data_IF_016976747351
#
_entry.id   IF_016976747351
#
_cell.length_a   1.000
_cell.length_b   1.000
_cell.length_c   1.000
_cell.angle_alpha   90.00
_cell.angle_beta   90.00
_cell.angle_gamma   90.00
#
_symmetry.space_group_name_H-M   'P 1'
#
loop_
_entity.id
_entity.type
_entity.pdbx_description
1 polymer ?
#
# COMPACT_ATOMS: atom_id res chain seq x y z
N UNK A 1 21.07 -5.32 35.90
CA UNK A 1 19.57 -4.64 34.85
C UNK A 1 19.22 -3.36 34.75
N UNK A 2 20.66 -2.46 34.32
CA UNK A 2 20.55 -1.29 34.11
C UNK A 2 20.70 -0.76 33.02
N UNK A 3 21.13 -1.86 31.92
CA UNK A 3 20.99 -1.37 30.43
C UNK A 3 19.65 -1.39 29.91
N UNK A 4 19.34 -2.39 30.61
CA UNK A 4 17.74 -3.19 29.56
C UNK A 4 16.48 -1.81 30.16
N UNK A 5 17.09 -0.92 31.25
CA UNK A 5 15.82 -0.10 31.90
C UNK A 5 16.06 1.09 31.04
N UNK A 6 17.66 1.68 31.00
CA UNK A 6 17.93 2.57 30.49
C UNK A 6 17.15 2.62 28.77
N UNK A 7 16.95 2.02 28.38
CA UNK A 7 16.48 1.61 26.82
C UNK A 7 14.98 1.42 26.98
N UNK A 8 14.23 0.80 27.71
CA UNK A 8 13.13 0.96 27.83
C UNK A 8 12.33 1.96 28.01
N UNK A 9 12.55 2.45 29.19
CA UNK A 9 12.40 4.03 29.72
C UNK A 9 12.68 5.08 28.10
N UNK A 10 13.14 5.11 27.23
CA UNK A 10 12.78 6.14 26.06
C UNK A 10 11.80 5.68 25.56
N UNK A 11 12.10 4.38 24.76
CA UNK A 11 11.15 3.58 24.26
C UNK A 11 9.57 3.65 24.95
N UNK A 12 9.43 3.86 25.68
CA UNK A 12 7.99 3.72 26.92
C UNK A 12 7.25 4.95 26.22
N UNK A 13 8.35 6.26 26.68
CA UNK A 13 7.47 7.70 26.08
C UNK A 13 7.61 7.96 25.22
N UNK A 14 8.20 7.84 24.23
CA UNK A 14 8.22 7.26 22.79
C UNK A 14 6.67 6.92 21.96
N UNK A 15 6.62 5.64 22.75
CA UNK A 15 5.70 5.41 22.23
C UNK A 15 3.71 5.70 23.28
N UNK A 16 4.43 6.73 24.02
CA UNK A 16 3.06 7.47 24.63
C UNK A 16 3.28 8.18 23.35
N UNK A 17 4.22 9.13 23.20
CA UNK A 17 4.07 10.05 22.59
C UNK A 17 3.40 10.49 20.91
N UNK A 18 3.75 8.90 20.76
CA UNK A 18 3.32 8.30 19.28
C UNK A 18 1.79 8.67 19.26
N UNK A 19 1.26 7.51 20.62
CA UNK A 19 0.10 7.26 20.64
C UNK A 19 -0.92 9.10 20.34
N UNK A 20 -0.60 9.77 21.72
CA UNK A 20 -1.01 11.29 21.61
C UNK A 20 -0.77 12.04 20.36
N UNK A 21 -0.11 11.95 19.16
CA UNK A 21 0.47 12.29 18.05
C UNK A 21 -0.74 12.06 16.96
N UNK A 22 -1.00 10.64 16.90
CA UNK A 22 -2.12 10.16 16.33
C UNK A 22 -3.51 10.45 16.46
N UNK A 23 -3.66 10.64 17.87
CA UNK A 23 -4.69 11.43 18.80
C UNK A 23 -5.03 12.82 17.69
N UNK A 24 -3.95 13.28 17.85
CA UNK A 24 -3.96 15.15 17.45
C UNK A 24 -4.44 15.37 15.99
N UNK A 25 -3.54 14.08 15.49
CA UNK A 25 -3.99 14.17 13.77
C UNK A 25 -5.47 14.58 13.14
N UNK A 26 -5.67 15.32 11.89
CA UNK A 26 -7.12 14.95 12.16
C UNK A 26 -7.64 13.93 11.12
N UNK A 27 -8.42 13.01 11.65
CA UNK A 27 -8.53 11.56 11.00
C UNK A 27 -9.42 12.53 9.53
N UNK A 28 -9.67 11.52 8.79
CA UNK A 28 -9.93 11.99 7.26
C UNK A 28 -11.59 11.56 8.04
N UNK A 29 -12.67 12.40 7.08
CA UNK A 29 -13.95 11.91 7.24
C UNK A 29 -14.21 10.68 6.50
N UNK A 30 -15.40 10.35 6.27
CA UNK A 30 -16.17 9.17 5.52
C UNK A 30 -15.92 9.54 4.14
N UNK A 31 -16.65 10.84 4.12
CA UNK A 31 -16.49 11.73 2.57
C UNK A 31 -15.52 11.84 1.78
N UNK A 32 -14.25 12.30 2.47
CA UNK A 32 -12.66 12.52 2.05
C UNK A 32 -11.84 11.12 2.08
N UNK A 33 -12.31 9.74 2.80
CA UNK A 33 -11.97 8.82 3.38
C UNK A 33 -12.31 7.61 1.18
N UNK A 34 -13.55 8.27 1.41
CA UNK A 34 -14.19 7.25 -0.43
C UNK A 34 -14.21 8.10 -1.45
N UNK A 35 -13.48 9.36 -1.24
CA UNK A 35 -13.11 9.92 -2.26
C UNK A 35 -11.70 9.44 -2.78
N UNK A 36 -11.12 9.29 -1.82
CA UNK A 36 -9.59 8.92 -2.02
C UNK A 36 -9.68 7.64 -2.64
N UNK A 37 -10.35 6.68 -1.87
CA UNK A 37 -11.15 5.26 -2.35
C UNK A 37 -11.37 5.12 -3.55
N UNK A 38 -12.24 5.63 -4.33
CA UNK A 38 -12.32 5.81 -5.26
C UNK A 38 -11.58 6.08 -6.74
N UNK A 39 -11.09 6.71 -6.39
CA UNK A 39 -9.87 7.27 -7.04
C UNK A 39 -8.66 6.71 -7.22
N UNK A 40 -8.46 5.97 -6.22
CA UNK A 40 -6.77 4.84 -6.13
C UNK A 40 -7.71 3.67 -6.55
N UNK A 41 -9.12 3.39 -6.53
CA UNK A 41 -9.71 2.33 -7.04
C UNK A 41 -9.74 2.13 -9.02
N UNK A 42 -10.12 3.51 -9.37
CA UNK A 42 -9.87 3.80 -10.34
C UNK A 42 -8.81 3.45 -11.58
N UNK A 43 -8.29 4.21 -10.99
CA UNK A 43 -6.63 3.27 -10.79
C UNK A 43 -5.84 2.01 -11.13
N UNK A 44 -6.34 1.50 -10.13
CA UNK A 44 -5.82 0.30 -10.06
C UNK A 44 -6.60 -0.62 -11.17
N UNK A 45 -7.70 -0.23 -11.03
CA UNK A 45 -9.04 -1.12 -12.48
C UNK A 45 -8.25 -0.79 -13.88
N UNK A 46 -7.33 0.22 -14.08
CA UNK A 46 -6.80 0.88 -15.36
C UNK A 46 -5.43 -0.13 -15.39
N UNK A 47 -4.95 0.25 -14.20
CA UNK A 47 -3.71 -0.76 -14.24
C UNK A 47 -3.89 -2.20 -14.75
N UNK A 48 -4.92 -2.87 -13.93
CA UNK A 48 -4.97 -3.81 -14.10
C UNK A 48 -5.69 -4.55 -15.08
N UNK A 49 -6.09 -3.53 -15.58
CA UNK A 49 -7.11 -3.49 -17.41
C UNK A 49 -5.61 -3.28 -18.13
N UNK A 50 -5.16 -2.75 -18.40
CA UNK A 50 -3.76 -2.84 -19.48
C UNK A 50 -2.84 -3.91 -18.89
N UNK A 51 -2.45 -4.44 -18.17
CA UNK A 51 -1.67 -5.32 -17.87
C UNK A 51 -2.56 -6.73 -18.11
N UNK A 52 -4.10 -6.62 -18.26
CA UNK A 52 -4.27 -8.07 -18.78
C UNK A 52 -4.66 -8.15 -20.54
N UNK A 53 -4.67 -6.78 -20.96
CA UNK A 53 -4.93 -7.05 -22.41
C UNK A 53 -3.49 -7.29 -23.29
N UNK A 54 -2.23 -6.87 -22.63
CA UNK A 54 -0.71 -6.90 -23.11
C UNK A 54 -0.93 -8.51 -22.20
N UNK A 55 -0.98 -9.31 -21.28
CA UNK A 55 -0.54 -10.63 -21.15
C UNK A 55 -1.65 -10.98 -22.01
N UNK A 56 -2.94 -11.19 -22.53
CA UNK A 56 -3.67 -11.76 -23.75
C UNK A 56 -3.16 -11.92 -25.03
N UNK A 57 -2.52 -10.48 -25.24
CA UNK A 57 -1.95 -10.71 -27.14
C UNK A 57 -0.50 -10.94 -26.75
N UNK A 58 0.31 -10.95 -25.54
CA UNK A 58 1.45 -11.72 -26.14
C UNK A 58 1.63 -13.32 -25.47
N UNK A 59 0.74 -13.90 -25.06
CA UNK A 59 0.75 -15.10 -25.09
C UNK A 59 0.46 -16.22 -25.93
N UNK A 60 -0.55 -15.34 -27.25
CA UNK A 60 -0.43 -16.06 -28.24
C UNK A 60 0.46 -16.37 -29.39
N UNK A 61 1.18 -14.79 -29.10
CA UNK A 61 2.28 -14.23 -29.93
C UNK A 61 3.62 -15.27 -29.63
N UNK A 62 3.97 -15.42 -28.24
CA UNK A 62 5.01 -16.38 -27.88
C UNK A 62 5.15 -17.66 -27.95
N UNK A 63 3.51 -18.31 -28.16
CA UNK A 63 3.30 -19.56 -28.36
C UNK A 63 3.23 -19.91 -29.77
N UNK A 64 3.07 -18.78 -30.82
CA UNK A 64 3.82 -19.08 -32.41
C UNK A 64 5.00 -18.39 -32.01
N UNK A 65 6.06 -17.56 -31.90
CA UNK A 65 7.58 -17.64 -32.13
C UNK A 65 8.09 -18.89 -31.67
N UNK A 66 7.94 -19.14 -30.55
CA UNK A 66 8.82 -19.93 -29.45
C UNK A 66 8.27 -21.44 -30.23
N UNK A 67 7.30 -21.32 -30.31
CA UNK A 67 6.62 -23.01 -30.25
C UNK A 67 6.73 -23.52 -31.86
N UNK A 68 7.30 -22.79 -32.57
CA UNK A 68 7.50 -23.07 -34.08
C UNK A 68 8.85 -23.38 -34.43
N UNK A 69 10.00 -23.58 -33.26
CA UNK A 69 10.90 -23.53 -33.11
C UNK A 69 11.29 -25.62 -32.99
#
# INVERSE_FOLDING_TARGET
MDAVDSVVDPLRDFTKDSVRLVKRCHKPDRKEFTKVAVRTATGFVAMGFVGFFVKLIFIPINNIIVGSG
#
